data_IF_924782281572
#
_entry.id   IF_924782281572
#
_cell.length_a   1.000
_cell.length_b   1.000
_cell.length_c   1.000
_cell.angle_alpha   90.00
_cell.angle_beta   90.00
_cell.angle_gamma   90.00
#
_symmetry.space_group_name_H-M   'P 1'
#
loop_
_entity.id
_entity.type
_entity.pdbx_description
1 polymer ?
#
# COMPACT_ATOMS: atom_id res chain seq x y z
N UNK A 1 -69.89 6.29 -16.51
CA UNK A 1 -69.29 6.31 -14.68
C UNK A 1 -68.34 4.98 -14.35
N UNK A 2 -68.89 3.87 -15.29
CA UNK A 2 -68.05 2.63 -14.84
C UNK A 2 -66.62 2.68 -15.83
N UNK A 3 -66.36 2.99 -17.14
CA UNK A 3 -65.36 3.07 -17.51
C UNK A 3 -63.73 3.64 -16.88
N UNK A 4 -64.40 4.77 -16.32
CA UNK A 4 -63.37 6.03 -15.59
C UNK A 4 -62.77 5.08 -14.05
N UNK A 5 -63.39 3.91 -13.75
CA UNK A 5 -63.60 3.39 -12.01
C UNK A 5 -62.00 2.48 -12.72
N UNK A 6 -62.36 1.70 -14.01
CA UNK A 6 -61.90 1.00 -14.89
C UNK A 6 -60.27 1.22 -14.97
N UNK A 7 -60.41 2.14 -15.74
CA UNK A 7 -58.84 2.67 -15.61
C UNK A 7 -58.03 3.38 -14.84
N UNK A 8 -58.74 4.02 -13.32
CA UNK A 8 -57.72 4.31 -12.03
C UNK A 8 -57.59 2.56 -11.70
N UNK A 9 -57.84 1.96 -11.44
CA UNK A 9 -57.71 0.25 -11.25
C UNK A 9 -56.70 0.02 -11.88
N UNK A 10 -56.57 -0.20 -13.30
CA UNK A 10 -55.32 -0.17 -14.50
C UNK A 10 -54.40 0.75 -14.03
N UNK A 11 -54.63 1.84 -13.92
CA UNK A 11 -53.60 2.61 -13.58
C UNK A 11 -52.65 2.18 -12.01
N UNK A 12 -53.29 1.97 -11.28
CA UNK A 12 -52.76 1.69 -9.55
C UNK A 12 -52.27 0.53 -9.94
N UNK A 13 -52.93 -0.67 -10.55
CA UNK A 13 -52.27 -2.01 -10.30
C UNK A 13 -50.87 -1.76 -11.33
N UNK A 14 -50.55 -1.04 -12.05
CA UNK A 14 -49.01 -0.28 -13.03
C UNK A 14 -48.32 0.10 -12.32
N UNK A 15 -49.11 0.85 -11.35
CA UNK A 15 -47.55 1.55 -10.33
C UNK A 15 -47.32 0.85 -9.15
N UNK A 16 -48.29 0.15 -8.97
CA UNK A 16 -47.56 -0.86 -7.95
C UNK A 16 -47.30 -2.22 -8.75
N UNK A 17 -47.10 -2.63 -9.87
CA UNK A 17 -46.08 -3.41 -10.26
C UNK A 17 -44.76 -2.68 -11.08
N UNK A 18 -44.93 -1.24 -11.35
CA UNK A 18 -43.11 -0.29 -11.49
C UNK A 18 -42.31 -0.52 -9.91
N UNK A 19 -43.30 0.09 -8.82
CA UNK A 19 -42.73 0.35 -7.60
C UNK A 19 -42.25 -1.43 -7.48
N UNK A 20 -42.71 -2.52 -7.46
CA UNK A 20 -42.44 -3.69 -7.00
C UNK A 20 -41.16 -3.91 -7.94
N UNK A 21 -41.27 -3.91 -9.30
CA UNK A 21 -40.05 -4.15 -10.21
C UNK A 21 -38.48 -2.89 -9.82
N UNK A 22 -38.87 -1.95 -8.97
CA UNK A 22 -38.17 -0.54 -8.42
C UNK A 22 -36.99 -1.45 -7.49
N UNK A 23 -38.07 -1.91 -6.63
CA UNK A 23 -37.65 -3.24 -5.00
C UNK A 23 -37.43 -4.29 -5.32
N UNK A 24 -37.34 -4.60 -6.47
CA UNK A 24 -36.70 -6.02 -6.80
C UNK A 24 -35.64 -5.72 -7.79
N UNK A 25 -34.89 -4.44 -8.24
CA UNK A 25 -33.89 -4.13 -8.85
C UNK A 25 -32.63 -4.89 -8.08
N UNK A 26 -32.35 -5.50 -8.13
CA UNK A 26 -30.72 -5.82 -7.71
C UNK A 26 -30.18 -4.63 -7.51
N UNK A 27 -29.33 -4.07 -6.56
CA UNK A 27 -28.38 -3.16 -7.17
C UNK A 27 -27.10 -4.02 -7.77
N UNK A 28 -26.85 -4.08 -8.89
CA UNK A 28 -25.57 -4.63 -9.41
C UNK A 28 -24.94 -3.74 -9.28
N UNK A 29 -23.76 -4.10 -7.86
CA UNK A 29 -22.79 -3.68 -7.93
C UNK A 29 -21.70 -3.83 -8.66
N UNK A 30 -21.59 -2.65 -9.63
CA UNK A 30 -20.72 -3.70 -10.69
C UNK A 30 -19.29 -3.21 -10.30
N UNK A 31 -18.64 -4.25 -10.21
CA UNK A 31 -17.32 -5.09 -9.41
C UNK A 31 -16.37 -4.04 -10.07
N UNK A 32 -15.52 -3.27 -9.43
CA UNK A 32 -14.47 -2.44 -10.19
C UNK A 32 -13.49 -3.28 -10.84
N UNK A 33 -12.71 -2.71 -11.71
CA UNK A 33 -11.81 -3.67 -12.67
C UNK A 33 -10.62 -4.34 -11.47
N UNK A 34 -10.23 -3.33 -10.24
CA UNK A 34 -9.10 -3.57 -9.28
C UNK A 34 -9.38 -5.01 -8.52
N UNK A 35 -11.03 -5.26 -8.43
CA UNK A 35 -11.76 -6.29 -7.78
C UNK A 35 -11.64 -7.51 -8.26
N UNK A 36 -11.40 -7.72 -9.35
CA UNK A 36 -11.07 -8.89 -9.64
C UNK A 36 -9.88 -9.80 -9.71
N UNK A 37 -9.99 -10.90 -9.58
CA UNK A 37 -9.31 -11.69 -8.71
C UNK A 37 -7.72 -11.65 -10.26
N UNK A 38 -7.79 -11.85 -11.10
CA UNK A 38 -7.14 -11.75 -12.36
C UNK A 38 -6.40 -10.23 -11.95
N UNK A 39 -6.74 -9.38 -11.64
CA UNK A 39 -5.96 -7.93 -11.46
C UNK A 39 -5.46 -7.91 -10.53
N UNK A 40 -5.75 -8.37 -9.29
CA UNK A 40 -5.47 -8.52 -7.71
C UNK A 40 -4.27 -9.26 -8.27
N UNK A 41 -3.89 -10.56 -8.12
CA UNK A 41 -2.64 -11.47 -8.91
C UNK A 41 -1.86 -10.61 -10.06
N UNK A 42 -2.19 -10.16 -10.58
CA UNK A 42 -1.19 -9.47 -11.62
C UNK A 42 -0.33 -8.44 -11.10
N UNK A 43 -1.57 -7.29 -10.29
CA UNK A 43 -0.65 -6.53 -9.61
C UNK A 43 0.30 -7.05 -8.76
N UNK A 44 -0.20 -8.15 -7.43
CA UNK A 44 0.29 -8.09 -7.00
C UNK A 44 1.68 -9.17 -7.34
N UNK A 45 1.68 -9.56 -8.37
CA UNK A 45 2.89 -10.11 -9.07
C UNK A 45 3.69 -8.95 -9.78
N UNK A 46 3.22 -8.10 -10.22
CA UNK A 46 3.73 -6.86 -10.70
C UNK A 46 4.77 -6.03 -9.21
N UNK A 47 4.27 -5.74 -8.34
CA UNK A 47 4.82 -4.83 -7.07
C UNK A 47 5.30 -5.39 -6.37
N UNK A 48 5.64 -6.93 -5.81
CA UNK A 48 5.82 -7.52 -4.90
C UNK A 48 7.45 -7.92 -5.56
N UNK A 49 7.00 -8.25 -7.02
CA UNK A 49 8.41 -9.11 -7.65
C UNK A 49 9.21 -8.64 -8.66
N UNK A 50 8.24 -7.32 -9.06
CA UNK A 50 9.60 -6.71 -10.05
C UNK A 50 10.24 -5.85 -8.88
N UNK A 51 11.22 -5.13 -9.78
CA UNK A 51 11.83 -4.01 -8.87
C UNK A 51 12.02 -2.66 -9.97
N UNK A 52 12.16 -1.36 -9.38
CA UNK A 52 12.56 -0.39 -9.98
C UNK A 52 13.28 0.21 -10.61
N UNK A 53 15.01 0.09 -10.05
CA UNK A 53 15.92 0.61 -10.54
C UNK A 53 16.89 -0.89 -11.39
N UNK A 54 16.19 -2.17 -11.16
CA UNK A 54 17.37 -3.58 -11.22
C UNK A 54 16.47 -4.35 -11.61
N UNK A 55 16.42 -4.68 -13.25
CA UNK A 55 16.06 -5.95 -13.75
C UNK A 55 16.63 -7.39 -12.69
N UNK A 56 15.83 -7.90 -12.05
CA UNK A 56 16.23 -9.20 -11.45
C UNK A 56 15.99 -10.35 -11.80
N UNK A 57 16.91 -11.22 -12.70
CA UNK A 57 16.59 -12.42 -13.61
C UNK A 57 15.80 -13.08 -12.99
N UNK A 58 15.80 -13.21 -11.63
CA UNK A 58 14.92 -14.62 -10.30
C UNK A 58 14.62 -13.91 -9.25
N UNK A 59 13.16 -12.99 -9.80
CA UNK A 59 13.18 -12.50 -8.40
C UNK A 59 12.12 -13.41 -7.50
N UNK A 60 12.49 -12.98 -6.25
CA UNK A 60 11.80 -13.82 -5.52
C UNK A 60 11.16 -12.95 -4.16
N UNK A 61 9.69 -14.01 -3.70
CA UNK A 61 8.59 -12.56 -2.54
C UNK A 61 9.68 -12.12 -1.51
N UNK A 62 9.66 -10.99 -0.83
CA UNK A 62 10.45 -10.53 0.34
C UNK A 62 9.55 -9.98 0.87
N UNK A 63 9.66 -10.59 2.59
CA UNK A 63 8.55 -9.26 3.64
C UNK A 63 9.48 -9.43 4.87
N UNK A 64 9.05 -9.05 5.93
CA UNK A 64 9.70 -9.30 7.32
C UNK A 64 9.20 -10.36 7.75
N UNK A 65 9.82 -11.38 8.76
CA UNK A 65 9.38 -12.73 8.88
C UNK A 65 9.11 -12.52 10.53
N UNK A 66 9.62 -11.40 11.41
CA UNK A 66 10.13 -10.73 12.78
C UNK A 66 9.12 -9.32 12.52
N UNK A 67 8.64 -9.06 14.21
CA UNK A 67 8.44 -8.06 14.77
C UNK A 67 9.48 -7.02 14.44
N UNK A 68 8.86 -5.54 13.40
CA UNK A 68 9.90 -4.68 12.66
C UNK A 68 9.33 -3.74 13.76
N UNK A 69 10.91 -3.18 13.95
CA UNK A 69 11.24 -2.09 15.19
C UNK A 69 11.47 -0.97 14.00
N UNK A 70 10.97 0.08 14.14
CA UNK A 70 11.31 1.23 13.42
C UNK A 70 12.00 2.58 14.28
N UNK A 71 13.00 2.83 13.99
CA UNK A 71 13.64 4.12 14.62
C UNK A 71 13.06 5.28 13.99
N UNK A 72 12.97 6.46 14.89
CA UNK A 72 13.05 7.79 13.71
C UNK A 72 14.09 8.45 14.25
N UNK A 73 14.60 9.38 13.20
CA UNK A 73 15.55 10.64 13.62
C UNK A 73 14.63 11.77 12.76
N UNK A 74 15.10 12.98 13.38
CA UNK A 74 14.93 14.21 12.45
C UNK A 74 15.32 15.12 12.88
N UNK A 75 16.41 15.38 11.56
CA UNK A 75 17.49 16.82 11.68
C UNK A 75 17.44 17.84 11.09
N UNK A 76 15.18 18.07 10.70
CA UNK A 76 15.24 19.07 9.59
C UNK A 76 13.68 18.68 9.38
N UNK A 77 13.02 19.94 9.62
CA UNK A 77 11.42 20.38 9.80
C UNK A 77 10.79 20.31 11.18
N UNK A 78 9.46 19.92 11.32
CA UNK A 78 9.12 19.41 12.10
C UNK A 78 8.87 18.09 13.02
N UNK A 79 9.60 18.22 14.32
CA UNK A 79 9.72 16.27 14.38
C UNK A 79 8.80 15.76 14.72
N UNK A 80 7.97 16.66 15.70
CA UNK A 80 7.18 16.14 16.15
C UNK A 80 5.60 15.65 15.33
N UNK A 81 5.51 17.03 14.57
CA UNK A 81 4.80 15.87 13.34
C UNK A 81 4.69 15.42 12.49
N UNK A 82 6.14 15.09 12.61
CA UNK A 82 6.51 14.27 11.29
C UNK A 82 6.79 12.79 11.95
N UNK A 83 6.92 12.48 13.24
CA UNK A 83 7.12 11.33 14.11
C UNK A 83 5.42 10.76 14.67
N UNK A 84 3.85 12.28 14.59
CA UNK A 84 2.93 11.59 14.23
C UNK A 84 2.39 10.88 12.74
N UNK A 85 2.97 11.69 12.37
CA UNK A 85 2.57 11.14 11.00
C UNK A 85 2.87 9.91 10.89
N UNK A 86 4.31 9.41 10.40
CA UNK A 86 4.61 7.76 10.63
C UNK A 86 3.93 6.88 11.61
N UNK A 87 3.90 7.57 12.67
CA UNK A 87 3.45 6.63 14.17
C UNK A 87 1.70 6.01 13.91
N UNK A 88 1.13 7.00 13.03
CA UNK A 88 -0.17 6.93 12.46
C UNK A 88 -0.18 5.98 11.21
N UNK A 89 0.98 6.07 10.05
CA UNK A 89 1.01 5.34 9.23
C UNK A 89 2.03 4.02 9.49
N UNK A 90 2.45 3.35 10.65
CA UNK A 90 2.84 2.16 10.86
C UNK A 90 1.76 1.41 11.91
N UNK A 91 1.26 2.27 12.57
CA UNK A 91 -0.51 1.56 13.13
C UNK A 91 -1.52 1.02 11.87
N UNK A 92 -1.19 1.98 10.84
CA UNK A 92 -1.82 1.46 9.70
C UNK A 92 -1.75 0.12 9.03
N UNK A 93 -0.31 0.46 9.20
CA UNK A 93 -0.17 -1.13 8.69
C UNK A 93 0.29 -2.24 9.06
N UNK A 94 0.27 -2.26 10.20
CA UNK A 94 0.74 -2.85 11.55
C UNK A 94 -0.95 -3.28 11.70
N UNK A 95 -1.84 -2.90 11.56
CA UNK A 95 -3.54 -3.12 11.39
C UNK A 95 -3.80 -3.76 10.32
N UNK A 96 -3.34 -3.35 8.77
CA UNK A 96 -3.88 -4.07 7.62
C UNK A 96 -3.10 -5.24 7.43
N UNK A 97 -1.90 -5.53 8.08
CA UNK A 97 -0.87 -6.73 8.00
C UNK A 97 -0.97 -7.56 8.94
N UNK A 98 -1.48 -7.77 10.17
CA UNK A 98 -1.45 -8.36 11.15
C UNK A 98 -0.02 -8.56 11.79
N UNK A 99 0.73 -7.47 11.47
CA UNK A 99 2.67 -7.67 11.63
C UNK A 99 2.77 -7.17 12.88
N UNK A 100 3.25 -6.72 14.10
CA UNK A 100 3.43 -6.16 14.67
C UNK A 100 4.48 -5.00 14.06
N UNK A 101 4.70 -3.97 14.20
CA UNK A 101 5.24 -3.09 13.56
C UNK A 101 4.99 -1.57 14.90
N UNK A 102 6.41 -1.47 15.52
CA UNK A 102 6.70 -0.56 16.53
C UNK A 102 8.00 0.28 16.85
N UNK A 103 7.45 1.45 17.42
CA UNK A 103 8.98 2.57 17.66
C UNK A 103 10.01 1.54 18.64
N UNK A 104 11.44 1.76 18.27
CA UNK A 104 12.26 1.47 19.37
C UNK A 104 12.75 2.58 19.52
N UNK A 105 13.88 3.40 20.73
CA UNK A 105 14.25 4.69 20.53
C UNK A 105 15.76 4.35 20.58
N UNK A 106 16.19 3.75 20.17
CA UNK A 106 17.50 2.46 19.59
C UNK A 106 17.96 2.41 18.37
N UNK A 107 18.58 3.28 17.69
CA UNK A 107 18.94 2.72 15.74
C UNK A 107 19.67 1.56 15.81
N UNK A 108 20.17 0.86 16.71
CA UNK A 108 20.79 -0.45 16.33
C UNK A 108 19.73 -1.83 16.51
N UNK A 109 18.94 -1.35 17.53
CA UNK A 109 18.04 -2.40 17.88
C UNK A 109 17.02 -2.47 16.14
N UNK A 110 16.58 -1.57 15.52
CA UNK A 110 15.64 -1.34 14.64
C UNK A 110 15.66 -1.85 13.28
N UNK A 111 15.09 -2.57 12.84
CA UNK A 111 14.84 -2.76 11.78
C UNK A 111 14.83 -2.07 10.47
N UNK A 112 13.93 -0.83 10.75
CA UNK A 112 13.49 0.02 10.11
C UNK A 112 14.12 1.03 10.56
N UNK A 113 14.95 2.24 9.60
CA UNK A 113 14.95 3.42 10.52
C UNK A 113 14.77 4.13 9.41
N UNK A 114 13.67 5.77 9.89
CA UNK A 114 12.97 6.77 9.00
C UNK A 114 13.78 8.22 9.27
N UNK A 115 14.61 9.09 8.48
CA UNK A 115 15.08 9.84 9.04
C UNK A 115 14.84 11.04 7.60
N UNK A 116 14.38 12.02 8.66
CA UNK A 116 13.96 13.42 8.24
C UNK A 116 15.16 14.23 8.07
N UNK A 117 15.72 14.96 6.94
CA UNK A 117 16.92 15.63 6.65
C UNK A 117 16.43 16.63 5.67
N UNK A 118 17.88 17.51 5.58
CA UNK A 118 17.43 18.30 4.55
C UNK A 118 18.25 17.87 3.45
N UNK A 119 17.20 18.22 1.75
CA UNK A 119 17.95 18.13 0.57
C UNK A 119 19.93 17.91 0.53
N UNK A 120 20.30 19.30 1.19
CA UNK A 120 21.71 19.46 1.07
C UNK A 120 22.52 18.36 1.87
N UNK A 121 22.09 18.11 2.83
CA UNK A 121 22.54 16.49 3.71
C UNK A 121 22.29 15.00 2.91
N UNK A 122 21.29 15.11 2.42
CA UNK A 122 21.29 13.83 1.47
C UNK A 122 22.08 12.83 1.25
N UNK A 123 22.90 13.14 0.66
CA UNK A 123 24.39 12.43 -0.02
C UNK A 123 25.15 11.93 1.46
N UNK A 124 25.05 12.86 2.62
CA UNK A 124 25.77 12.49 3.80
C UNK A 124 24.79 11.34 4.44
N UNK A 125 23.62 11.76 4.57
CA UNK A 125 23.01 10.33 4.99
C UNK A 125 23.13 9.16 4.24
N UNK A 126 22.88 8.92 3.08
CA UNK A 126 22.71 8.05 2.06
C UNK A 126 24.03 7.36 2.77
N UNK A 127 25.70 8.56 2.59
CA UNK A 127 26.94 7.46 2.86
C UNK A 127 26.54 7.02 4.45
N UNK A 128 26.08 7.62 5.05
CA UNK A 128 25.65 6.84 6.52
C UNK A 128 25.26 5.58 6.81
N UNK A 129 23.87 5.53 6.00
CA UNK A 129 22.41 4.26 6.68
C UNK A 129 22.64 3.57 5.35
N UNK A 130 23.07 4.34 3.82
CA UNK A 130 23.05 3.65 2.94
C UNK A 130 24.10 2.10 2.86
N UNK A 131 24.78 3.11 2.09
CA UNK A 131 26.15 2.86 1.83
C UNK A 131 27.03 3.80 0.53
N UNK A 132 27.51 3.40 -0.36
CA UNK A 132 28.51 4.26 -1.40
C UNK A 132 27.03 5.12 -2.12
N UNK A 133 27.20 6.57 -2.07
CA UNK A 133 25.94 7.37 -2.81
C UNK A 133 26.28 7.05 -4.05
N UNK A 134 27.35 7.34 -4.97
CA UNK A 134 27.74 6.65 -6.27
C UNK A 134 27.25 5.21 -7.12
N UNK A 135 27.20 4.31 -5.95
CA UNK A 135 26.08 3.17 -6.58
C UNK A 135 24.47 3.32 -6.68
N UNK A 136 23.74 4.38 -6.35
CA UNK A 136 22.53 5.06 -6.25
C UNK A 136 22.57 6.27 -6.96
N UNK A 137 23.38 6.88 -7.59
CA UNK A 137 23.31 8.40 -8.02
C UNK A 137 22.40 9.05 -8.48
N UNK A 138 21.58 7.85 -9.69
CA UNK A 138 20.48 8.02 -10.25
C UNK A 138 19.38 8.40 -9.68
N UNK A 139 19.18 7.67 -8.34
CA UNK A 139 18.18 7.48 -7.57
C UNK A 139 18.31 8.91 -6.45
N UNK A 140 19.35 9.40 -5.98
CA UNK A 140 19.54 10.43 -5.36
C UNK A 140 19.21 12.16 -6.16
N UNK A 141 19.49 11.81 -7.24
CA UNK A 141 19.04 13.15 -8.35
C UNK A 141 17.81 12.87 -8.88
N UNK A 142 17.36 11.85 -8.81
CA UNK A 142 16.14 11.87 -9.22
C UNK A 142 14.92 11.48 -8.39
N UNK A 143 14.65 10.70 -7.33
CA UNK A 143 13.73 10.34 -6.38
C UNK A 143 13.64 11.34 -5.44
N UNK A 144 12.17 11.70 -4.59
CA UNK A 144 11.83 12.43 -4.10
C UNK A 144 12.24 12.24 -2.68
N UNK A 145 12.42 10.83 -2.58
CA UNK A 145 12.67 10.28 -1.22
C UNK A 145 13.42 8.95 -1.47
N UNK A 146 14.12 8.51 -0.67
CA UNK A 146 14.94 7.22 -1.03
C UNK A 146 14.38 5.74 0.25
N UNK A 147 14.23 4.84 -0.52
CA UNK A 147 13.81 4.14 0.43
C UNK A 147 15.10 2.90 0.00
N UNK A 148 15.62 1.96 1.35
CA UNK A 148 16.68 0.79 0.63
C UNK A 148 16.20 -0.24 1.41
N UNK A 149 16.75 -1.26 1.02
CA UNK A 149 16.38 -2.72 2.13
C UNK A 149 17.91 -3.44 2.20
N UNK A 150 17.72 -4.88 2.96
CA UNK A 150 18.84 -5.57 2.89
C UNK A 150 17.92 -6.70 2.94
N UNK A 151 18.24 -8.04 2.68
CA UNK A 151 17.71 -9.19 2.80
C UNK A 151 18.78 -10.27 3.10
N UNK A 152 18.71 -11.30 3.84
CA UNK A 152 19.55 -12.44 4.51
C UNK A 152 19.29 -13.31 3.10
N UNK A 153 19.97 -14.89 3.54
CA UNK A 153 19.87 -15.68 2.21
C UNK A 153 18.69 -16.77 2.04
N UNK A 154 17.41 -16.57 2.97
CA UNK A 154 16.04 -17.01 2.78
C UNK A 154 15.13 -15.46 2.02
N UNK A 155 15.71 -14.73 1.25
CA UNK A 155 15.03 -13.11 1.27
C UNK A 155 14.04 -12.48 2.20
N UNK A 156 14.25 -12.88 3.26
CA UNK A 156 13.70 -12.31 4.08
C UNK A 156 14.73 -10.55 4.51
N UNK A 157 13.16 -9.86 4.99
CA UNK A 157 14.16 -8.05 4.71
C UNK A 157 14.43 -8.04 6.29
N UNK A 158 15.78 -7.53 6.32
CA UNK A 158 16.62 -7.40 7.43
C UNK A 158 16.73 -6.11 8.23
N UNK A 159 17.08 -5.10 7.55
CA UNK A 159 16.90 -3.77 7.63
C UNK A 159 16.37 -2.91 6.37
N UNK A 160 15.84 -1.93 6.99
CA UNK A 160 15.25 -0.83 5.70
C UNK A 160 15.83 0.41 6.15
N UNK A 161 16.49 1.45 4.92
CA UNK A 161 16.56 2.64 5.55
C UNK A 161 15.46 3.91 4.70
N UNK A 162 14.86 4.82 5.32
CA UNK A 162 13.84 5.50 4.53
C UNK A 162 14.71 6.90 4.82
N UNK A 163 15.09 7.65 3.69
CA UNK A 163 15.61 8.74 3.75
C UNK A 163 14.46 10.02 2.98
N UNK A 164 13.82 11.16 3.71
CA UNK A 164 13.29 12.14 3.61
C UNK A 164 13.82 13.47 3.33
N UNK A 165 14.29 13.76 2.08
CA UNK A 165 15.12 15.93 2.04
C UNK A 165 13.09 16.11 2.61
N UNK A 166 12.52 16.66 3.41
CA UNK A 166 11.63 17.71 3.82
C UNK A 166 11.58 18.68 3.16
N UNK A 167 12.11 19.38 2.58
CA UNK A 167 12.38 21.03 2.00
C UNK A 167 11.97 19.87 0.48
N UNK A 168 12.67 19.80 0.00
CA UNK A 168 12.33 18.82 -1.03
C UNK A 168 10.99 18.24 -1.75
N UNK A 169 10.79 17.28 -0.48
CA UNK A 169 9.72 16.75 -0.67
C UNK A 169 8.30 18.06 -0.52
N UNK A 170 8.27 18.87 0.37
CA UNK A 170 7.46 19.90 0.52
C UNK A 170 7.11 20.77 -0.60
N UNK A 171 9.00 21.33 -1.12
CA UNK A 171 8.46 22.20 -2.70
C UNK A 171 8.04 21.15 -3.74
N UNK A 172 7.77 19.47 -4.01
CA UNK A 172 6.82 18.80 -4.59
C UNK A 172 5.68 18.40 -4.10
N UNK A 173 5.16 19.28 -2.73
CA UNK A 173 3.72 18.59 -2.51
C UNK A 173 3.65 16.78 -1.79
N UNK A 174 5.00 16.35 -1.96
CA UNK A 174 4.87 14.89 -1.78
C UNK A 174 5.29 14.04 -0.43
N UNK A 175 5.46 15.34 0.65
CA UNK A 175 5.94 14.52 1.93
C UNK A 175 4.88 13.74 2.50
N UNK A 176 3.40 13.88 2.70
CA UNK A 176 3.11 12.58 2.82
C UNK A 176 2.83 11.80 2.30
N UNK A 177 3.24 11.60 0.57
CA UNK A 177 3.23 10.09 -0.24
C UNK A 177 4.53 9.79 0.03
N UNK A 178 5.68 10.36 0.52
CA UNK A 178 7.18 10.03 1.16
C UNK A 178 6.88 9.54 2.27
N UNK A 179 6.17 9.58 3.14
CA UNK A 179 5.56 8.81 4.18
C UNK A 179 5.01 7.77 3.97
N UNK A 180 4.01 7.65 3.35
CA UNK A 180 3.35 6.77 3.09
C UNK A 180 3.61 5.44 2.11
N UNK A 181 4.30 5.76 1.00
CA UNK A 181 4.68 4.70 0.22
C UNK A 181 5.86 4.39 0.22
N UNK A 182 7.22 4.88 1.08
CA UNK A 182 8.66 4.56 1.30
C UNK A 182 8.34 3.03 2.25
N UNK A 183 7.31 3.59 3.39
CA UNK A 183 7.48 2.83 4.71
C UNK A 183 6.69 1.60 3.93
N UNK A 184 5.85 1.64 3.17
CA UNK A 184 4.77 0.66 2.70
C UNK A 184 5.50 -0.84 1.53
N UNK A 185 6.18 -0.04 0.83
CA UNK A 185 7.50 -0.09 -0.17
C UNK A 185 8.37 -1.50 0.41
N UNK A 186 8.62 -0.93 1.76
CA UNK A 186 9.81 -1.27 2.74
C UNK A 186 8.92 -2.63 3.14
N UNK A 187 7.99 -2.99 3.17
CA UNK A 187 7.42 -4.54 3.93
C UNK A 187 7.72 -5.24 2.88
N UNK A 188 7.72 -5.22 1.59
CA UNK A 188 7.93 -6.11 0.28
C UNK A 188 7.54 -5.94 -0.54
N UNK A 189 6.83 -4.54 -0.97
CA UNK A 189 6.19 -4.34 -2.50
C UNK A 189 7.01 -3.04 -2.97
N UNK A 190 8.20 -3.51 -3.80
CA UNK A 190 9.31 -2.58 -3.82
C UNK A 190 9.22 -2.15 -5.35
N UNK A 191 8.05 -2.20 -5.88
CA UNK A 191 8.36 -2.07 -7.45
C UNK A 191 6.77 -0.67 -7.86
N UNK A 192 7.32 0.42 -8.77
CA UNK A 192 6.38 1.51 -9.02
C UNK A 192 5.42 0.52 -10.36
N UNK A 193 4.72 0.77 -10.94
CA UNK A 193 4.20 0.61 -12.06
C UNK A 193 2.76 1.61 -12.32
N UNK A 194 2.99 2.02 -13.62
CA UNK A 194 2.01 2.95 -14.33
C UNK A 194 0.75 1.77 -14.48
N UNK A 195 0.66 0.26 -14.58
CA UNK A 195 0.06 -0.19 -14.80
C UNK A 195 -1.08 -0.79 -13.89
N UNK A 196 -0.66 -0.28 -12.92
CA UNK A 196 -1.27 -0.93 -11.08
C UNK A 196 -1.89 0.32 -11.02
N UNK A 197 -3.78 -0.01 -10.80
CA UNK A 197 -4.18 1.45 -10.60
C UNK A 197 -5.97 0.98 -9.80
N UNK A 198 -6.14 1.51 -8.95
CA UNK A 198 -6.03 2.92 -8.29
C UNK A 198 -4.51 1.77 -7.14
N UNK A 199 -3.64 3.23 -6.96
CA UNK A 199 -2.19 2.33 -6.25
C UNK A 199 -1.43 3.65 -5.85
N UNK A 200 -0.95 3.73 -4.66
CA UNK A 200 0.68 4.54 -4.37
C UNK A 200 1.84 4.46 -5.18
N UNK A 201 1.70 2.79 -5.43
CA UNK A 201 3.09 2.52 -6.28
C UNK A 201 2.91 2.76 -7.82
N UNK A 202 1.93 3.91 -7.93
CA UNK A 202 1.44 4.41 -9.66
C UNK A 202 2.10 5.87 -9.92
N UNK A 203 3.78 6.24 -10.57
CA UNK A 203 3.98 7.04 -10.70
C UNK A 203 2.98 8.71 -10.85
N UNK A 204 1.86 7.88 -11.94
CA UNK A 204 1.24 8.77 -12.40
C UNK A 204 -0.28 8.87 -12.05
N UNK A 205 -0.23 8.31 -10.87
CA UNK A 205 -1.42 8.45 -9.82
C UNK A 205 -1.28 9.96 -9.11
N UNK A 206 -2.50 10.45 -8.06
CA UNK A 206 -2.88 11.37 -7.61
C UNK A 206 -3.02 10.71 -6.23
N UNK A 207 -2.69 9.85 -5.83
CA UNK A 207 -2.66 9.11 -4.32
C UNK A 207 -2.00 9.48 -3.64
N UNK A 208 -2.54 9.95 -2.49
CA UNK A 208 -1.43 10.00 -1.28
C UNK A 208 -1.43 9.21 -0.39
N UNK A 209 -2.93 8.16 -0.55
CA UNK A 209 -3.15 7.05 0.82
C UNK A 209 -3.01 6.09 0.02
N UNK A 210 -2.95 4.76 0.89
CA UNK A 210 -3.42 3.35 0.70
C UNK A 210 -4.58 3.53 -0.39
N UNK A 211 -4.69 2.98 -1.16
CA UNK A 211 -5.72 2.56 -1.85
C UNK A 211 -6.34 1.32 -1.47
N UNK A 212 -7.48 0.95 -2.05
CA UNK A 212 -8.30 0.08 -1.69
C UNK A 212 -7.49 -1.70 -2.48
N UNK A 213 -6.58 -1.22 -3.36
CA UNK A 213 -5.98 -2.61 -4.05
C UNK A 213 -4.74 -2.53 -3.08
N UNK A 214 -4.12 -1.49 -2.75
CA UNK A 214 -2.96 -1.51 -2.03
C UNK A 214 -2.74 -2.36 -0.65
N UNK A 215 -4.14 -1.92 -0.04
CA UNK A 215 -5.06 -3.17 1.14
C UNK A 215 -4.56 -4.36 0.60
N UNK A 216 -5.11 -4.38 0.05
CA UNK A 216 -5.76 -6.10 -0.94
C UNK A 216 -3.97 -6.75 -0.58
N UNK A 217 -2.88 -5.88 -1.79
CA UNK A 217 -1.67 -6.52 -1.88
C UNK A 217 -0.78 -6.75 -0.28
N UNK A 218 -0.92 -5.46 0.41
CA UNK A 218 -0.52 -5.70 1.59
C UNK A 218 -1.37 -6.92 2.44
N UNK A 219 -2.00 -7.37 2.19
CA UNK A 219 -3.49 -9.11 3.19
C UNK A 219 -2.61 -9.68 2.22
N UNK A 220 -2.18 -9.75 1.00
CA UNK A 220 -1.83 -10.68 0.15
C UNK A 220 -0.46 -10.93 0.90
N UNK A 221 0.20 -10.03 0.56
CA UNK A 221 1.48 -10.25 1.01
C UNK A 221 1.97 -10.77 2.13
N UNK A 222 1.38 -10.48 3.50
CA UNK A 222 1.14 -11.32 4.90
C UNK A 222 0.86 -12.70 4.87
N UNK A 223 0.07 -12.72 3.76
CA UNK A 223 -1.04 -14.49 4.07
C UNK A 223 -0.09 -15.41 4.31
N UNK A 224 -0.51 -16.96 5.19
CA UNK A 224 0.33 -17.95 5.06
C UNK A 224 0.58 -18.36 4.37
N UNK A 225 -0.16 -18.20 3.21
CA UNK A 225 0.21 -19.22 1.88
C UNK A 225 1.64 -18.33 1.23
N UNK A 226 1.66 -17.42 1.81
CA UNK A 226 3.22 -16.79 0.67
C UNK A 226 4.40 -16.56 1.72
N UNK A 227 5.39 -17.09 1.24
CA UNK A 227 6.67 -17.10 2.39
C UNK A 227 7.87 -16.26 1.23
N UNK A 228 8.79 -15.77 1.89
CA UNK A 228 10.17 -15.50 1.86
C UNK A 228 10.85 -16.30 0.58
N UNK A 229 11.08 -15.99 -0.32
CA UNK A 229 11.75 -16.88 -1.56
C UNK A 229 10.96 -17.54 -2.68
N UNK A 230 9.79 -17.51 -2.38
CA UNK A 230 8.98 -17.98 -2.95
C UNK A 230 9.65 -17.09 -4.78
N UNK A 231 9.24 -18.20 -5.59
CA UNK A 231 9.42 -17.57 -7.00
C UNK A 231 8.13 -17.02 -7.89
N UNK A 232 7.80 -16.41 -8.63
CA UNK A 232 6.67 -16.04 -9.44
C UNK A 232 5.92 -17.22 -9.83
N UNK A 233 6.64 -18.03 -10.02
CA UNK A 233 5.52 -19.61 -10.68
C UNK A 233 5.00 -20.34 -9.02
N UNK A 234 6.02 -20.22 -7.90
CA UNK A 234 5.78 -20.40 -6.68
C UNK A 234 4.33 -19.74 -5.96
N UNK A 235 4.36 -18.29 -6.45
CA UNK A 235 3.92 -17.33 -5.61
C UNK A 235 2.47 -17.83 -6.46
N UNK A 236 2.81 -17.44 -8.04
CA UNK A 236 0.96 -17.85 -8.46
C UNK A 236 0.42 -19.01 -8.31
N UNK A 237 1.36 -19.87 -7.93
CA UNK A 237 0.11 -21.46 -8.10
C UNK A 237 -0.28 -21.33 -6.12
N UNK A 238 0.38 -20.64 -5.53
CA UNK A 238 -0.09 -20.30 -4.19
C UNK A 238 -1.37 -19.02 -4.15
N UNK A 239 -1.09 -18.38 -5.21
CA UNK A 239 -2.70 -17.52 -5.04
C UNK A 239 -3.61 -17.51 -4.91
N UNK A 240 -4.37 -18.69 -5.73
CA UNK A 240 -5.47 -18.87 -5.79
C UNK A 240 -6.44 -18.95 -4.05
N UNK A 241 -5.43 -19.90 -3.09
CA UNK A 241 -5.37 -20.24 -1.54
C UNK A 241 -6.04 -18.80 -1.02
N UNK A 242 -4.22 -17.41 -1.93
CA UNK A 242 -4.42 -16.39 -1.19
C UNK A 242 -6.08 -15.52 -1.40
N UNK A 243 -6.50 -15.37 -2.46
CA UNK A 243 -7.66 -15.23 -3.02
C UNK A 243 -8.79 -15.52 -2.51
N UNK A 244 -8.87 -17.06 -2.36
CA UNK A 244 -9.65 -17.89 -1.23
C UNK A 244 -10.01 -17.32 0.18
N UNK A 245 -8.98 -16.68 0.57
CA UNK A 245 -9.07 -16.74 2.51
C UNK A 245 -9.68 -14.75 2.27
N UNK A 246 -9.19 -14.46 1.64
CA UNK A 246 -9.35 -12.95 1.55
C UNK A 246 -10.65 -12.61 1.15
N UNK A 247 -11.72 -13.54 0.14
CA UNK A 247 -13.11 -13.26 -0.31
C UNK A 247 -13.67 -14.09 1.61
N UNK A 248 -13.07 -14.92 1.80
CA UNK A 248 -13.94 -15.28 2.95
C UNK A 248 -13.98 -14.90 3.99
N UNK A 249 -13.16 -14.14 4.10
CA UNK A 249 -12.80 -13.02 5.13
C UNK A 249 -13.54 -11.15 4.73
N UNK A 250 -14.00 -11.46 3.68
CA UNK A 250 -14.29 -10.01 3.48
C UNK A 250 -13.58 -9.26 3.34
N UNK A 251 -12.20 -9.62 2.82
CA UNK A 251 -11.21 -8.43 2.76
C UNK A 251 -11.10 -7.54 1.28
N UNK A 252 -11.34 -8.37 0.08
CA UNK A 252 -11.49 -7.82 -1.21
C UNK A 252 -12.85 -6.98 -1.33
N UNK A 253 -14.06 -7.41 -0.72
CA UNK A 253 -15.85 -7.21 -0.55
C UNK A 253 -15.19 -5.72 0.10
N UNK A 254 -14.82 -5.87 1.07
CA UNK A 254 -14.84 -4.39 2.11
C UNK A 254 -13.58 -3.37 1.81
N UNK A 255 -13.11 -3.72 1.05
CA UNK A 255 -11.44 -2.80 1.20
C UNK A 255 -11.51 -1.52 0.93
N UNK A 256 -12.31 -0.76 0.53
CA UNK A 256 -12.74 0.51 0.40
C UNK A 256 -12.88 0.89 1.74
N UNK A 257 -13.36 0.11 2.48
CA UNK A 257 -14.15 0.65 4.03
C UNK A 257 -13.12 0.22 5.12
N UNK A 258 -12.57 -0.76 4.68
CA UNK A 258 -11.13 -1.58 5.41
C UNK A 258 -10.26 -0.56 5.33
N UNK A 259 -9.39 0.05 4.79
CA UNK A 259 -8.18 0.59 4.21
C UNK A 259 -8.10 2.30 4.72
N UNK A 260 -10.05 2.44 5.52
CA UNK A 260 -9.60 3.57 6.36
C UNK A 260 -9.53 3.70 7.12
N UNK A 261 -9.75 2.26 8.28
CA UNK A 261 -9.68 2.37 9.54
C UNK A 261 -8.08 2.45 10.03
N UNK A 262 -7.95 3.43 11.13
CA UNK A 262 -6.99 3.91 11.73
C UNK A 262 -5.69 4.80 10.53
N UNK A 263 -6.41 4.87 9.24
CA UNK A 263 -5.82 5.85 7.90
C UNK A 263 -5.17 6.77 8.27
N UNK A 264 -4.35 7.10 7.78
CA UNK A 264 -3.17 8.53 7.98
C UNK A 264 -4.35 9.46 7.47
N UNK A 265 -4.92 9.22 6.19
CA UNK A 265 -5.97 9.96 5.36
C UNK A 265 -7.46 10.59 6.39
N UNK A 266 -8.14 9.41 7.36
CA UNK A 266 -8.74 9.94 8.42
C UNK A 266 -8.13 11.09 9.20
N UNK A 267 -6.71 10.52 9.91
CA UNK A 267 -6.07 11.31 11.18
C UNK A 267 -6.23 12.83 10.50
N UNK A 268 -6.01 13.37 9.06
CA UNK A 268 -5.88 14.16 9.02
C UNK A 268 -7.06 14.79 8.20
N UNK A 269 -8.36 14.21 8.29
CA UNK A 269 -9.52 14.96 7.79
C UNK A 269 -9.54 14.58 6.27
N UNK A 270 -9.07 13.80 5.38
CA UNK A 270 -9.03 14.21 3.65
C UNK A 270 -9.95 13.14 3.45
#
# INVERSE_FOLDING_TARGET
MLINLLRHSQATLFSLILLLLVLFSRQAIALERWQTDAYIEQSFIKIALKREYREIKHPKLIRWENPIKVYFESDYGDADLQHELLDVQIKHLAYITDHPIFFTPKAKDAGILVIFTAYQKLEDKVRRYIGNPDKIRKAINEAVCLGNFRLNKRSEITRAVIIIPVDYAREKARLLDCVVEEITQTLGLPNDSNDVFPSIFNDVSVDTYLSPLDYILLKALYSPHLKPGMSVSQTKAAFPKVLSDLHASGEIEQALQRVQVHSLRRYVGD
#
